data_IF_955769512812
#
_entry.id   IF_955769512812
#
_cell.length_a   1.000
_cell.length_b   1.000
_cell.length_c   1.000
_cell.angle_alpha   90.00
_cell.angle_beta   90.00
_cell.angle_gamma   90.00
#
_symmetry.space_group_name_H-M   'P 1'
#
loop_
_entity.id
_entity.type
_entity.pdbx_description
1 polymer ?
#
# COMPACT_ATOMS: atom_id res chain seq x y z
N UNK A 1 -22.43 -9.71 -19.47
CA UNK A 1 -22.28 -9.33 -18.27
C UNK A 1 -20.94 -10.69 -17.84
N UNK A 2 -19.72 -11.03 -17.76
CA UNK A 2 -19.24 -12.04 -17.65
C UNK A 2 -18.91 -12.28 -16.39
N UNK A 3 -19.25 -13.15 -15.34
CA UNK A 3 -19.06 -13.54 -14.05
C UNK A 3 -17.29 -13.83 -14.25
N UNK A 4 -16.91 -12.36 -12.75
CA UNK A 4 -15.27 -12.67 -12.34
C UNK A 4 -15.28 -13.52 -11.10
N UNK A 5 -14.98 -15.21 -11.91
CA UNK A 5 -14.25 -15.76 -10.62
C UNK A 5 -14.14 -15.58 -9.99
N UNK A 6 -14.17 -15.84 -8.41
CA UNK A 6 -13.16 -15.64 -7.18
C UNK A 6 -11.35 -16.32 -7.27
N UNK A 7 -11.60 -17.16 -8.75
CA UNK A 7 -10.70 -17.76 -8.80
C UNK A 7 -9.54 -17.76 -9.76
N UNK A 8 -10.32 -16.58 -10.51
CA UNK A 8 -9.42 -15.53 -11.80
C UNK A 8 -8.17 -15.15 -11.70
N UNK A 9 -7.04 -16.13 -11.10
CA UNK A 9 -5.75 -15.33 -10.89
C UNK A 9 -4.90 -14.87 -12.34
N UNK A 10 -5.88 -14.25 -13.02
CA UNK A 10 -5.26 -13.62 -14.72
C UNK A 10 -3.64 -13.01 -14.25
N UNK A 11 -2.33 -13.61 -14.99
CA UNK A 11 -1.71 -12.79 -15.43
C UNK A 11 -1.70 -11.33 -15.85
N UNK A 12 -2.50 -11.43 -16.96
CA UNK A 12 -3.21 -10.82 -17.59
C UNK A 12 -3.05 -8.83 -16.89
N UNK A 13 -2.25 -8.12 -17.83
CA UNK A 13 -2.21 -6.56 -17.03
C UNK A 13 -3.73 -6.07 -16.97
N UNK A 14 -4.23 -5.02 -16.91
CA UNK A 14 -5.56 -4.26 -16.63
C UNK A 14 -5.67 -4.03 -18.01
N UNK A 15 -6.49 -3.63 -18.77
CA UNK A 15 -7.29 -2.57 -20.04
C UNK A 15 -6.95 -1.11 -19.35
N UNK A 16 -7.04 -0.25 -20.10
CA UNK A 16 -7.52 1.07 -19.12
C UNK A 16 -8.24 1.43 -17.72
N UNK A 17 -9.42 0.52 -18.46
CA UNK A 17 -10.65 0.95 -17.69
C UNK A 17 -10.48 -0.01 -16.49
N UNK A 18 -10.57 -0.50 -16.33
CA UNK A 18 -9.96 -2.05 -15.33
C UNK A 18 -8.90 -0.65 -14.55
N UNK A 19 -7.78 -0.17 -14.71
CA UNK A 19 -6.61 0.20 -14.53
C UNK A 19 -6.95 1.15 -13.68
N UNK A 20 -8.06 2.20 -14.44
CA UNK A 20 -8.84 3.57 -13.57
C UNK A 20 -9.65 3.04 -12.41
N UNK A 21 -10.43 1.83 -12.95
CA UNK A 21 -11.19 1.55 -11.54
C UNK A 21 -10.29 0.99 -10.34
N UNK A 22 -8.97 0.54 -10.94
CA UNK A 22 -7.93 0.09 -9.47
C UNK A 22 -7.75 0.88 -8.93
N UNK A 23 -7.38 1.92 -9.34
CA UNK A 23 -6.72 3.41 -9.18
C UNK A 23 -7.73 4.26 -8.34
N UNK A 24 -8.87 4.03 -8.84
CA UNK A 24 -9.92 4.61 -8.35
C UNK A 24 -10.50 4.27 -7.17
N UNK A 25 -10.54 2.71 -6.83
CA UNK A 25 -10.81 1.97 -5.75
C UNK A 25 -9.54 2.10 -4.90
N UNK A 26 -8.47 1.97 -5.11
CA UNK A 26 -7.05 2.81 -4.16
C UNK A 26 -6.86 3.88 -3.20
N UNK A 27 -7.69 4.97 -4.52
CA UNK A 27 -7.52 6.04 -3.91
C UNK A 27 -8.85 6.30 -2.70
N UNK A 28 -9.78 5.40 -2.47
CA UNK A 28 -11.09 5.64 -1.82
C UNK A 28 -10.49 5.16 -0.17
N UNK A 29 -9.79 4.34 0.23
CA UNK A 29 -8.58 3.56 1.08
C UNK A 29 -8.78 4.95 2.14
N UNK A 30 -9.07 5.07 3.11
CA UNK A 30 -8.39 5.81 4.05
C UNK A 30 -7.62 5.52 5.25
N UNK A 31 -6.75 6.11 5.77
CA UNK A 31 -5.96 6.27 6.55
C UNK A 31 -6.79 5.06 7.74
N UNK A 32 -5.58 4.27 8.35
CA UNK A 32 -6.44 3.88 9.57
C UNK A 32 -6.24 5.00 10.64
N UNK A 33 -7.23 4.79 12.02
CA UNK A 33 -6.63 5.87 13.57
C UNK A 33 -7.34 4.78 14.77
N UNK A 34 -6.75 5.70 15.53
CA UNK A 34 -6.98 5.12 16.59
C UNK A 34 -6.16 3.99 17.04
N UNK A 35 -6.53 3.27 18.15
CA UNK A 35 -5.71 2.78 19.26
C UNK A 35 -5.29 1.66 18.15
N UNK A 36 -5.76 0.84 17.76
CA UNK A 36 -5.39 -0.69 16.99
C UNK A 36 -3.79 -0.48 16.03
N UNK A 37 -4.56 1.17 15.58
CA UNK A 37 -3.38 1.52 14.33
C UNK A 37 -2.39 2.06 15.36
N UNK A 38 -2.16 2.54 16.54
CA UNK A 38 -0.83 2.72 16.97
C UNK A 38 -0.55 1.32 17.74
N UNK A 39 -1.07 0.92 17.86
CA UNK A 39 -0.64 -0.83 19.15
C UNK A 39 0.18 -1.39 17.48
N UNK A 40 -0.10 -1.45 16.32
CA UNK A 40 0.55 -2.06 15.01
C UNK A 40 1.58 -1.22 14.72
N UNK A 41 1.52 0.18 14.90
CA UNK A 41 2.59 0.69 15.34
C UNK A 41 4.17 0.60 15.91
N UNK A 42 3.79 0.39 17.21
CA UNK A 42 4.58 0.19 18.75
C UNK A 42 4.71 -1.25 18.15
N UNK A 43 4.25 -2.54 17.87
CA UNK A 43 4.67 -3.69 17.62
C UNK A 43 5.81 -3.66 16.72
N UNK A 44 5.35 -2.99 15.12
CA UNK A 44 6.42 -2.56 14.21
C UNK A 44 7.69 -1.86 14.31
N UNK A 45 7.70 -0.87 15.65
CA UNK A 45 8.68 -0.03 15.77
C UNK A 45 9.68 -0.85 17.08
N UNK A 46 9.13 -2.31 17.98
CA UNK A 46 10.10 -2.71 18.50
C UNK A 46 10.33 -4.12 17.84
N UNK A 47 9.76 -4.39 16.86
CA UNK A 47 10.48 -5.85 16.09
C UNK A 47 11.62 -5.54 15.21
N UNK A 48 11.44 -4.13 14.38
CA UNK A 48 11.91 -4.12 13.34
C UNK A 48 12.75 -3.19 13.65
N UNK A 49 12.55 -1.51 14.68
CA UNK A 49 13.75 -0.62 14.83
C UNK A 49 13.48 0.52 13.21
N UNK A 50 12.72 0.59 12.46
CA UNK A 50 12.88 1.20 11.26
C UNK A 50 13.19 2.15 11.15
N UNK A 51 14.83 2.48 9.93
CA UNK A 51 14.81 3.81 10.16
C UNK A 51 14.81 4.33 8.31
N UNK A 52 14.18 6.04 8.73
CA UNK A 52 13.83 6.06 7.10
C UNK A 52 15.19 7.23 6.78
N UNK A 53 15.97 6.54 5.79
CA UNK A 53 16.74 7.58 4.98
C UNK A 53 16.08 8.17 4.30
N UNK A 54 17.07 9.71 4.05
CA UNK A 54 16.30 10.82 3.22
C UNK A 54 15.08 10.98 2.61
N UNK A 55 14.52 11.04 4.00
CA UNK A 55 12.94 11.47 4.06
C UNK A 55 12.16 12.29 3.53
N UNK A 56 13.51 13.39 3.88
CA UNK A 56 13.36 14.90 3.44
C UNK A 56 13.07 15.40 1.73
N UNK A 57 13.90 13.99 0.83
CA UNK A 57 13.58 14.17 -0.60
C UNK A 57 12.36 13.89 -1.23
N UNK A 58 11.27 13.19 -0.37
CA UNK A 58 10.05 12.90 -0.57
C UNK A 58 8.99 14.34 -0.76
N UNK A 59 8.24 14.79 -1.75
CA UNK A 59 8.14 16.00 -1.92
C UNK A 59 6.62 16.06 -1.69
N UNK A 60 6.28 17.36 -0.76
CA UNK A 60 5.06 17.76 -0.30
C UNK A 60 4.07 17.53 -1.11
N UNK A 61 3.59 16.97 -2.06
CA UNK A 61 2.64 16.69 -2.60
C UNK A 61 2.41 15.04 -2.97
N UNK A 62 1.35 14.52 -3.21
CA UNK A 62 1.16 12.93 -3.40
C UNK A 62 1.84 12.42 -5.02
N UNK A 63 2.40 11.61 -4.07
CA UNK A 63 3.84 10.40 -5.06
C UNK A 63 3.23 8.97 -5.04
N UNK A 64 3.68 8.64 -6.07
CA UNK A 64 3.87 7.11 -6.12
C UNK A 64 4.89 6.61 -6.00
N UNK A 65 4.73 5.74 -4.79
CA UNK A 65 6.37 4.64 -4.46
C UNK A 65 6.48 3.66 -5.29
N UNK A 66 7.29 3.21 -5.94
CA UNK A 66 7.39 2.04 -6.67
C UNK A 66 8.52 1.42 -6.06
N UNK A 67 8.16 0.08 -5.37
CA UNK A 67 9.19 -0.71 -4.92
C UNK A 67 9.23 -2.03 -5.51
N UNK A 68 10.36 -2.60 -5.18
CA UNK A 68 10.54 -4.21 -5.88
C UNK A 68 9.27 -4.88 -5.28
N UNK A 69 9.32 -5.95 -5.70
CA UNK A 69 8.56 -6.77 -5.06
C UNK A 69 8.70 -7.78 -4.18
N UNK A 70 9.64 -7.79 -2.86
CA UNK A 70 9.85 -7.78 -1.88
C UNK A 70 9.20 -6.87 -0.98
N UNK A 71 9.35 -5.85 -1.37
CA UNK A 71 8.46 -5.17 -0.90
C UNK A 71 6.94 -4.44 -0.25
N UNK A 72 6.56 -5.56 -1.20
CA UNK A 72 4.76 -5.67 -0.97
C UNK A 72 4.14 -6.80 0.29
N UNK A 73 5.42 -8.14 0.25
CA UNK A 73 4.89 -8.37 1.30
C UNK A 73 4.62 -8.16 2.99
N UNK A 74 6.00 -8.29 3.16
CA UNK A 74 6.36 -7.92 4.98
C UNK A 74 6.84 -6.54 4.94
N UNK A 75 7.80 -6.05 3.77
CA UNK A 75 8.15 -4.56 4.23
C UNK A 75 7.05 -3.40 3.77
N UNK A 76 5.76 -4.05 2.88
CA UNK A 76 4.23 -2.77 3.14
C UNK A 76 3.55 -2.70 4.39
N UNK A 77 3.87 -3.50 5.03
CA UNK A 77 3.22 -3.80 6.66
C UNK A 77 3.93 -3.05 7.96
N UNK A 78 5.45 -3.41 7.23
CA UNK A 78 6.63 -2.44 7.90
C UNK A 78 6.21 -0.71 7.69
N UNK A 79 6.51 -0.85 6.47
CA UNK A 79 6.77 0.60 5.51
C UNK A 79 5.37 1.49 6.07
N UNK A 80 3.94 1.01 6.07
CA UNK A 80 2.67 1.64 6.08
C UNK A 80 2.91 2.50 7.21
N UNK A 81 2.76 1.55 8.27
CA UNK A 81 2.50 2.25 9.52
C UNK A 81 4.00 3.33 10.06
N UNK A 82 5.11 2.81 9.34
CA UNK A 82 6.21 3.94 9.87
C UNK A 82 5.56 5.18 9.37
N UNK A 83 5.44 5.45 7.68
CA UNK A 83 5.54 6.53 6.97
C UNK A 83 4.19 7.41 7.55
N UNK A 84 2.98 6.40 7.90
CA UNK A 84 1.90 7.22 8.94
C UNK A 84 2.19 7.80 10.01
N UNK A 85 3.04 7.27 10.87
CA UNK A 85 3.41 8.01 11.90
C UNK A 85 4.47 9.25 11.87
N UNK A 86 5.41 9.04 10.88
CA UNK A 86 7.11 9.68 10.87
C UNK A 86 6.63 10.99 10.07
N UNK A 87 6.33 10.56 9.09
CA UNK A 87 5.63 11.57 7.97
C UNK A 87 4.56 12.05 7.86
N UNK A 88 3.55 11.45 8.65
CA UNK A 88 2.32 11.90 7.83
C UNK A 88 1.80 11.55 6.87
N UNK A 89 2.15 10.39 6.15
CA UNK A 89 1.96 9.87 5.00
C UNK A 89 1.30 8.51 4.97
N UNK A 90 0.16 8.36 4.59
CA UNK A 90 -0.65 7.46 4.45
C UNK A 90 -0.25 6.74 3.02
N UNK A 91 0.22 5.28 2.92
CA UNK A 91 0.86 4.55 1.94
C UNK A 91 -0.42 3.87 1.46
N UNK A 92 -1.02 4.02 0.26
CA UNK A 92 -2.10 3.06 -0.64
C UNK A 92 -1.64 1.96 -1.06
N UNK A 93 -1.92 0.83 -0.46
CA UNK A 93 -1.89 -0.29 -1.67
C UNK A 93 -2.02 -0.15 -3.06
N UNK A 94 -1.29 -0.21 -4.20
CA UNK A 94 -1.47 -0.39 -5.53
C UNK A 94 -0.51 -1.53 -6.05
N UNK A 95 -1.26 -2.38 -6.44
CA UNK A 95 -0.30 -3.68 -6.96
C UNK A 95 -0.94 -4.14 -8.44
N UNK A 96 -0.35 -5.23 -8.58
CA UNK A 96 -0.96 -6.23 -9.94
C UNK A 96 -2.00 -6.95 -9.62
N UNK A 97 -2.63 -7.43 -10.62
CA UNK A 97 -4.14 -8.65 -10.46
C UNK A 97 -3.36 -9.52 -9.16
N UNK A 98 -1.80 -9.95 -9.11
CA UNK A 98 -2.07 -11.34 -8.90
C UNK A 98 -1.75 -11.28 -6.96
N UNK A 99 -1.63 -9.94 -6.78
CA UNK A 99 -1.56 -9.50 -5.42
C UNK A 99 -3.19 -8.92 -4.77
N UNK A 100 -3.58 -8.28 -5.45
CA UNK A 100 -5.35 -7.66 -5.27
C UNK A 100 -6.21 -8.07 -5.80
N UNK A 101 -6.42 -9.98 -6.53
CA UNK A 101 -7.47 -10.13 -6.82
C UNK A 101 -8.91 -9.47 -5.94
N UNK A 102 -9.69 -8.98 -6.61
CA UNK A 102 -10.74 -8.18 -6.10
C UNK A 102 -11.83 -7.33 -7.20
#
# INVERSE_FOLDING_TARGET
MTQVSIFDKSDRPFDAEGMERHIARALTVKAPSGLVENAWYQAIRRAFDPQLVAAGNIPARPCLFVGNHALFALDGMVLTPVMLHRQGRFLRALGDRFLWNS
#
